data_IF_726244966282
#
_entry.id   IF_726244966282
#
_cell.length_a   1.000
_cell.length_b   1.000
_cell.length_c   1.000
_cell.angle_alpha   90.00
_cell.angle_beta   90.00
_cell.angle_gamma   90.00
#
_symmetry.space_group_name_H-M   'P 1'
#
loop_
_entity.id
_entity.type
_entity.pdbx_description
1 polymer ?
#
# COMPACT_ATOMS: atom_id res chain seq x y z
N UNK A 1 32.59 -76.31 1.52
CA UNK A 1 32.72 -74.58 0.85
C UNK A 1 31.49 -74.34 -0.03
N UNK A 2 30.78 -73.58 0.99
CA UNK A 2 29.92 -72.39 1.21
C UNK A 2 30.27 -71.57 0.23
N UNK A 3 29.53 -71.18 -1.02
CA UNK A 3 29.48 -70.08 -1.39
C UNK A 3 28.76 -68.76 -1.49
N UNK A 4 29.06 -68.31 -0.68
CA UNK A 4 28.78 -67.21 -0.20
C UNK A 4 28.19 -65.76 -1.26
N UNK A 5 27.36 -65.82 -2.11
CA UNK A 5 26.91 -65.37 -2.77
C UNK A 5 26.12 -63.65 -2.00
N UNK A 6 26.86 -62.52 -2.01
CA UNK A 6 26.49 -61.60 -1.89
C UNK A 6 25.80 -60.45 -2.88
N UNK A 7 24.27 -60.47 -3.06
CA UNK A 7 23.52 -59.92 -3.43
C UNK A 7 23.70 -58.29 -3.10
N UNK A 8 24.78 -57.41 -3.93
CA UNK A 8 24.65 -55.96 -3.57
C UNK A 8 23.95 -55.35 -4.55
N UNK A 9 22.61 -55.30 -3.30
CA UNK A 9 21.47 -54.31 -4.17
C UNK A 9 22.08 -52.70 -4.23
N UNK A 10 22.28 -52.74 -5.54
CA UNK A 10 22.45 -51.14 -5.35
C UNK A 10 21.52 -49.93 -5.60
N UNK A 11 21.15 -49.94 -4.31
CA UNK A 11 20.29 -48.15 -4.04
C UNK A 11 20.83 -47.25 -5.24
N UNK A 12 20.37 -47.12 -6.10
CA UNK A 12 20.80 -46.03 -6.99
C UNK A 12 20.03 -44.79 -6.34
N UNK A 13 21.17 -43.60 -6.16
CA UNK A 13 20.40 -42.63 -5.73
C UNK A 13 19.06 -41.98 -6.98
N UNK A 14 18.54 -42.06 -6.91
CA UNK A 14 17.28 -40.85 -7.85
C UNK A 14 18.08 -39.60 -7.42
N UNK A 15 18.67 -38.71 -8.51
CA UNK A 15 18.57 -37.75 -8.15
C UNK A 15 17.90 -36.79 -9.01
N UNK A 16 16.90 -36.01 -7.90
CA UNK A 16 15.82 -35.66 -8.12
C UNK A 16 16.05 -34.07 -8.60
N UNK A 17 16.02 -33.77 -10.14
CA UNK A 17 16.88 -32.90 -10.70
C UNK A 17 15.28 -31.83 -10.16
N UNK A 18 15.91 -30.92 -9.57
CA UNK A 18 15.27 -29.74 -9.08
C UNK A 18 15.11 -28.99 -10.42
N UNK A 19 14.28 -28.87 -11.59
CA UNK A 19 14.40 -28.13 -12.81
C UNK A 19 13.81 -26.73 -11.69
N UNK A 20 14.70 -25.87 -11.54
CA UNK A 20 14.42 -24.58 -10.96
C UNK A 20 13.51 -23.52 -12.28
N UNK A 21 12.34 -23.28 -11.33
CA UNK A 21 11.23 -22.21 -12.64
C UNK A 21 12.02 -21.36 -13.20
N UNK A 22 11.47 -21.16 -14.57
CA UNK A 22 12.23 -19.92 -15.63
C UNK A 22 11.59 -18.67 -14.81
N UNK A 23 11.97 -17.79 -14.28
CA UNK A 23 11.71 -16.89 -14.09
C UNK A 23 12.40 -15.09 -14.86
N UNK A 24 11.72 -14.47 -15.07
CA UNK A 24 11.71 -13.56 -15.77
C UNK A 24 12.18 -11.66 -14.90
N UNK A 25 12.47 -11.00 -15.52
CA UNK A 25 12.08 -9.52 -15.01
C UNK A 25 11.45 -8.22 -15.46
N UNK A 26 10.08 -7.94 -14.95
CA UNK A 26 10.12 -6.57 -15.45
C UNK A 26 10.17 -5.44 -15.03
N UNK A 27 10.16 -4.67 -15.92
CA UNK A 27 11.37 -3.45 -15.73
C UNK A 27 10.53 -2.19 -16.36
N UNK A 28 10.37 -0.99 -15.70
CA UNK A 28 9.74 0.38 -16.12
C UNK A 28 9.83 1.46 -15.53
N UNK A 29 8.97 2.20 -16.07
CA UNK A 29 9.37 4.21 -15.15
C UNK A 29 7.83 3.93 -14.88
N UNK A 30 7.34 4.95 -14.10
CA UNK A 30 6.61 5.89 -13.74
C UNK A 30 6.50 7.12 -13.69
N UNK A 31 5.22 7.77 -14.12
CA UNK A 31 5.76 9.05 -14.71
C UNK A 31 4.68 9.80 -14.46
N UNK A 32 4.31 11.13 -13.72
CA UNK A 32 2.80 11.87 -14.15
C UNK A 32 2.91 12.10 -15.22
N UNK A 33 0.89 11.73 -15.66
CA UNK A 33 0.79 12.02 -17.27
C UNK A 33 0.53 13.55 -17.24
N UNK A 34 0.53 14.54 -16.23
CA UNK A 34 0.02 15.73 -16.98
C UNK A 34 1.89 16.64 -17.22
N UNK A 35 2.83 16.56 -15.70
CA UNK A 35 4.35 17.17 -15.79
C UNK A 35 5.47 16.17 -16.44
N UNK A 36 4.81 15.17 -16.83
CA UNK A 36 5.86 14.07 -17.31
C UNK A 36 7.00 13.81 -16.03
N UNK A 37 7.00 14.08 -15.30
CA UNK A 37 7.98 14.37 -14.12
C UNK A 37 7.87 12.70 -13.41
N UNK A 38 8.87 12.53 -12.95
CA UNK A 38 8.92 11.02 -12.47
C UNK A 38 8.41 11.17 -11.14
N UNK A 39 7.54 9.70 -10.99
CA UNK A 39 6.77 9.28 -10.05
C UNK A 39 7.78 8.49 -8.80
N UNK A 40 8.05 9.03 -7.91
CA UNK A 40 9.15 8.34 -7.04
C UNK A 40 8.00 7.32 -6.03
N UNK A 41 8.55 6.38 -5.79
CA UNK A 41 7.94 5.55 -4.21
C UNK A 41 6.89 5.53 -4.43
N UNK A 42 6.22 5.26 -5.97
CA UNK A 42 5.10 4.12 -6.32
C UNK A 42 5.22 2.82 -5.58
N UNK A 43 4.29 2.53 -5.37
CA UNK A 43 4.47 0.83 -5.52
C UNK A 43 3.45 0.63 -6.74
N UNK A 44 4.28 -0.54 -6.99
CA UNK A 44 4.02 -1.40 -8.50
C UNK A 44 4.12 -2.55 -8.07
N UNK A 45 2.86 -3.48 -8.50
CA UNK A 45 2.70 -4.88 -8.27
C UNK A 45 2.29 -5.49 -9.96
N UNK A 46 2.25 -6.59 -9.50
CA UNK A 46 2.11 -7.67 -10.61
C UNK A 46 0.90 -8.07 -10.29
N UNK A 47 -0.28 -8.02 -10.85
CA UNK A 47 -1.45 -8.17 -10.60
C UNK A 47 -1.66 -10.22 -11.07
N UNK A 48 -2.55 -10.48 -9.63
CA UNK A 48 -2.52 -12.24 -10.13
C UNK A 48 -1.11 -12.82 -9.71
N UNK A 49 0.07 -11.95 -8.90
CA UNK A 49 0.58 -12.55 -7.90
C UNK A 49 0.82 -12.18 -7.01
N UNK A 50 0.11 -12.92 -5.67
CA UNK A 50 0.55 -11.88 -4.41
C UNK A 50 2.03 -11.99 -4.24
N UNK A 51 2.42 -10.73 -3.70
CA UNK A 51 3.68 -10.73 -3.39
C UNK A 51 4.77 -10.10 -3.86
N UNK A 52 4.94 -9.98 -5.31
CA UNK A 52 4.96 -9.53 -6.51
C UNK A 52 5.18 -7.99 -6.64
N UNK A 53 5.81 -7.31 -6.22
CA UNK A 53 5.79 -5.80 -6.13
C UNK A 53 7.10 -5.27 -5.74
N UNK A 54 7.39 -3.43 -6.27
CA UNK A 54 8.18 -3.09 -5.47
C UNK A 54 7.96 -1.53 -5.72
N UNK A 55 8.83 -0.98 -4.83
CA UNK A 55 8.70 0.69 -4.80
C UNK A 55 9.38 1.08 -6.26
N UNK A 56 9.21 2.13 -6.75
CA UNK A 56 10.04 2.78 -8.20
C UNK A 56 11.21 3.83 -7.22
N UNK A 57 11.85 3.95 -7.59
CA UNK A 57 12.94 4.43 -6.97
C UNK A 57 13.07 6.17 -7.10
N UNK A 58 14.01 7.19 -6.61
CA UNK A 58 13.95 8.58 -7.10
C UNK A 58 13.80 9.07 -8.60
N UNK A 59 13.62 8.16 -9.56
CA UNK A 59 13.94 7.96 -10.48
C UNK A 59 12.38 7.89 -11.47
N UNK A 60 11.99 7.17 -10.97
CA UNK A 60 10.50 6.81 -10.83
C UNK A 60 10.90 5.44 -11.83
N UNK A 61 12.17 4.34 -11.88
CA UNK A 61 12.06 3.27 -12.45
C UNK A 61 11.91 2.22 -11.37
N UNK A 62 11.74 0.85 -11.72
CA UNK A 62 11.17 -0.09 -11.06
C UNK A 62 12.05 -1.07 -11.87
N UNK A 63 12.07 -2.38 -11.00
CA UNK A 63 12.28 -3.63 -11.69
C UNK A 63 12.37 -4.37 -10.35
N UNK A 64 10.98 -5.41 -10.83
CA UNK A 64 10.42 -6.67 -10.42
C UNK A 64 11.00 -8.06 -11.04
N UNK A 65 11.61 -8.46 -10.03
CA UNK A 65 12.62 -9.91 -10.26
C UNK A 65 11.82 -11.17 -9.77
N UNK A 66 11.99 -12.43 -10.69
CA UNK A 66 11.34 -13.61 -10.47
C UNK A 66 9.95 -13.86 -10.96
N UNK A 67 9.41 -13.16 -11.76
CA UNK A 67 7.87 -13.55 -12.50
C UNK A 67 8.20 -14.29 -13.05
N UNK A 68 7.26 -15.39 -12.71
CA UNK A 68 7.19 -16.48 -13.97
C UNK A 68 6.70 -15.97 -15.37
N UNK A 69 6.88 -16.67 -16.56
CA UNK A 69 6.35 -16.44 -17.78
C UNK A 69 4.91 -16.04 -17.97
N UNK A 70 3.97 -15.61 -18.56
CA UNK A 70 2.73 -15.39 -18.37
C UNK A 70 2.11 -14.41 -18.72
N UNK A 71 0.95 -13.86 -18.97
CA UNK A 71 0.53 -12.80 -19.52
C UNK A 71 -0.24 -11.63 -17.83
N UNK A 72 0.20 -10.83 -17.40
CA UNK A 72 0.00 -9.87 -16.60
C UNK A 72 -0.28 -8.34 -16.75
N UNK A 73 -1.18 -7.97 -15.69
CA UNK A 73 -1.21 -6.61 -15.69
C UNK A 73 -0.31 -6.14 -14.96
N UNK A 74 0.19 -4.44 -14.91
CA UNK A 74 0.62 -3.87 -13.65
C UNK A 74 -0.11 -3.32 -13.06
N UNK A 75 -0.27 -2.81 -11.67
CA UNK A 75 -1.18 -2.11 -11.02
C UNK A 75 -0.08 -1.31 -9.67
N UNK A 76 -0.27 0.38 -9.92
CA UNK A 76 0.89 1.41 -9.91
C UNK A 76 -0.78 1.99 -9.17
N UNK A 77 0.33 2.50 -7.28
CA UNK A 77 0.03 2.97 -6.39
C UNK A 77 1.22 3.73 -5.62
N UNK A 78 0.28 5.28 -5.48
CA UNK A 78 1.35 6.36 -4.95
C UNK A 78 0.30 7.31 -4.06
N UNK A 79 0.78 7.74 -2.98
CA UNK A 79 -0.06 8.41 -2.12
C UNK A 79 -0.11 10.32 -3.11
N UNK A 80 -1.35 10.07 -3.46
CA UNK A 80 -1.32 11.75 -4.07
C UNK A 80 -1.94 11.62 -5.65
N UNK A 81 -1.89 9.92 -5.92
CA UNK A 81 -2.39 9.66 -7.09
C UNK A 81 -3.43 8.09 -6.95
N UNK A 82 -4.32 8.69 -8.53
CA UNK A 82 -4.89 7.53 -8.92
C UNK A 82 -4.27 5.92 -8.79
N UNK A 83 -4.83 5.14 -8.35
CA UNK A 83 -4.59 3.07 -8.87
C UNK A 83 -4.51 3.70 -9.93
N UNK A 84 -3.64 2.99 -11.20
CA UNK A 84 -3.43 2.90 -12.57
C UNK A 84 -3.62 1.81 -12.52
N UNK A 85 -4.04 0.57 -13.28
CA UNK A 85 -3.86 -0.54 -14.10
C UNK A 85 -3.19 -0.51 -15.47
N UNK A 86 -2.73 -1.04 -15.99
CA UNK A 86 -1.87 -1.26 -17.14
C UNK A 86 -2.43 -2.40 -17.74
N UNK A 87 -2.78 -2.05 -19.17
CA UNK A 87 -2.92 -3.21 -20.12
C UNK A 87 -2.29 -4.72 -19.71
N UNK A 88 -2.30 -5.79 -19.99
CA UNK A 88 -1.60 -6.91 -20.56
C UNK A 88 -0.69 -7.12 -21.08
N UNK A 89 0.65 -7.73 -19.92
CA UNK A 89 1.79 -7.90 -21.05
C UNK A 89 2.31 -9.25 -21.18
N UNK A 90 3.08 -9.51 -22.09
CA UNK A 90 3.63 -11.08 -21.90
C UNK A 90 4.87 -10.87 -21.18
N UNK A 91 4.94 -11.35 -20.44
CA UNK A 91 6.30 -11.65 -19.77
C UNK A 91 7.08 -12.67 -19.76
N UNK A 92 8.60 -12.63 -20.48
CA UNK A 92 9.30 -13.20 -21.65
C UNK A 92 10.33 -12.88 -20.90
N UNK A 93 11.56 -13.70 -21.91
CA UNK A 93 12.87 -13.21 -22.16
C UNK A 93 12.89 -11.96 -22.79
N UNK A 94 12.18 -11.47 -23.71
CA UNK A 94 11.60 -10.23 -24.26
C UNK A 94 10.70 -9.31 -24.04
N UNK A 95 10.46 -9.54 -22.87
CA UNK A 95 9.60 -8.23 -21.93
C UNK A 95 9.95 -6.57 -22.30
N UNK A 96 8.96 -6.17 -23.00
CA UNK A 96 9.12 -4.42 -23.12
C UNK A 96 9.69 -3.69 -22.06
N UNK A 97 10.24 -2.58 -22.04
CA UNK A 97 10.25 -1.88 -20.61
C UNK A 97 8.80 -1.12 -20.77
N UNK A 98 8.09 -0.87 -19.61
CA UNK A 98 6.92 -0.53 -19.38
C UNK A 98 6.90 0.74 -19.20
N UNK A 99 6.18 2.04 -19.46
CA UNK A 99 5.89 3.13 -18.90
C UNK A 99 4.52 3.35 -18.22
N UNK A 100 4.14 3.84 -17.05
CA UNK A 100 3.13 3.81 -16.22
C UNK A 100 2.85 5.27 -15.75
N UNK A 101 1.70 6.02 -16.62
CA UNK A 101 1.39 7.54 -16.74
C UNK A 101 0.15 7.08 -14.79
N UNK A 102 0.44 8.09 -14.40
CA UNK A 102 -0.08 8.03 -12.68
C UNK A 102 -1.01 9.71 -13.25
N UNK A 103 -1.96 9.84 -12.92
CA UNK A 103 -3.04 10.73 -13.07
C UNK A 103 -3.05 11.15 -11.30
N UNK A 104 -2.52 12.58 -10.77
CA UNK A 104 -2.73 13.17 -9.60
C UNK A 104 -4.01 13.51 -9.43
N UNK A 105 -4.64 12.84 -8.19
CA UNK A 105 -6.02 12.83 -7.74
C UNK A 105 -6.47 14.35 -7.13
N UNK A 106 -6.99 15.02 -7.34
CA UNK A 106 -7.17 16.33 -6.66
C UNK A 106 -8.10 16.17 -5.54
N UNK A 107 -9.31 14.92 -5.24
CA UNK A 107 -9.81 14.78 -4.39
C UNK A 107 -9.34 14.60 -2.92
N UNK A 108 -8.32 13.77 -2.90
CA UNK A 108 -7.15 13.75 -1.98
C UNK A 108 -6.91 15.06 -0.84
N UNK A 109 -6.15 16.07 -1.70
CA UNK A 109 -5.78 17.27 -1.54
C UNK A 109 -6.95 18.12 -0.81
N UNK A 110 -8.52 18.06 -1.27
CA UNK A 110 -9.70 18.46 -0.76
C UNK A 110 -9.91 17.73 0.86
N UNK A 111 -9.17 16.69 1.03
CA UNK A 111 -10.17 16.19 1.97
C UNK A 111 -8.93 16.30 3.37
N UNK A 112 -9.61 17.72 4.25
CA UNK A 112 -9.05 17.77 5.33
C UNK A 112 -9.79 16.80 6.15
N UNK A 113 -8.90 15.91 6.46
CA UNK A 113 -9.36 14.47 7.36
C UNK A 113 -9.20 15.70 8.92
N UNK A 114 -10.12 16.42 9.33
CA UNK A 114 -10.22 16.48 10.78
C UNK A 114 -10.42 15.52 11.53
N UNK A 115 -9.48 15.31 11.79
CA UNK A 115 -9.41 13.80 12.62
C UNK A 115 -9.91 14.64 14.31
N UNK A 116 -10.48 14.81 15.01
CA UNK A 116 -11.36 15.06 15.91
C UNK A 116 -10.49 14.44 17.34
N UNK A 117 -9.31 15.01 17.98
CA UNK A 117 -8.61 14.32 18.72
C UNK A 117 -8.92 14.07 20.01
N UNK A 118 -8.59 12.92 20.07
CA UNK A 118 -9.75 12.43 21.30
C UNK A 118 -9.27 12.91 22.38
N UNK A 119 -8.56 13.64 22.84
CA UNK A 119 -7.70 14.75 23.83
C UNK A 119 -8.66 15.69 23.44
N UNK A 120 -9.49 16.80 22.96
CA UNK A 120 -10.48 17.63 23.06
C UNK A 120 -11.21 17.02 24.67
N UNK A 121 -10.77 17.89 25.72
CA UNK A 121 -11.69 17.48 26.82
C UNK A 121 -12.74 18.43 26.32
N UNK A 122 -13.98 18.10 25.92
CA UNK A 122 -14.98 18.56 26.02
C UNK A 122 -15.19 19.38 27.30
N UNK A 123 -14.40 20.78 26.84
CA UNK A 123 -14.41 21.99 28.06
C UNK A 123 -15.90 22.59 27.28
N UNK A 124 -16.41 22.01 26.78
CA UNK A 124 -18.12 22.64 26.39
C UNK A 124 -19.28 22.02 27.18
N UNK A 125 -18.57 21.76 28.82
CA UNK A 125 -20.10 22.18 29.52
C UNK A 125 -20.65 23.22 29.28
N UNK A 126 -22.10 23.85 28.91
CA UNK A 126 -22.70 24.66 29.52
C UNK A 126 -22.72 25.08 30.43
N UNK A 127 -21.65 25.67 31.28
CA UNK A 127 -22.17 26.28 32.61
C UNK A 127 -23.01 27.31 32.15
N UNK A 128 -24.29 26.99 32.49
CA UNK A 128 -24.86 28.19 32.22
C UNK A 128 -24.75 28.46 33.39
N UNK A 129 -23.92 29.95 33.12
CA UNK A 129 -23.52 31.21 34.34
C UNK A 129 -25.21 32.10 34.42
N UNK A 130 -25.71 31.35 35.33
CA UNK A 130 -26.91 32.06 35.85
C UNK A 130 -26.47 33.22 36.24
N UNK A 131 -26.23 34.55 35.52
CA UNK A 131 -25.98 35.84 36.19
C UNK A 131 -27.39 36.31 36.74
N UNK A 132 -27.07 35.93 38.45
CA UNK A 132 -28.45 36.47 39.30
C UNK A 132 -27.81 37.93 39.23
N UNK A 133 -28.69 38.71 38.57
CA UNK A 133 -28.94 40.42 38.99
C UNK A 133 -28.83 40.34 40.62
N UNK A 134 -28.58 41.66 40.72
CA UNK A 134 -28.58 42.48 42.38
C UNK A 134 -29.92 42.32 42.43
N UNK A 135 -30.80 42.26 41.34
CA UNK A 135 -32.17 42.69 41.62
C UNK A 135 -32.77 41.74 42.80
N UNK A 136 -32.50 40.20 42.48
CA UNK A 136 -32.80 39.17 42.55
C UNK A 136 -32.27 38.84 44.34
N UNK A 137 -31.40 39.55 44.58
CA UNK A 137 -30.49 39.45 45.99
C UNK A 137 -31.00 40.26 46.91
N UNK A 138 -31.90 41.52 46.18
CA UNK A 138 -32.03 42.31 47.09
C UNK A 138 -33.72 41.61 47.50
N UNK A 139 -34.59 40.68 46.68
CA UNK A 139 -35.88 40.48 46.88
C UNK A 139 -35.15 39.24 48.13
N UNK A 140 -34.41 38.35 47.87
CA UNK A 140 -33.66 37.39 49.04
C UNK A 140 -33.64 37.56 50.51
N UNK A 141 -33.03 39.21 50.40
CA UNK A 141 -32.90 39.39 51.82
C UNK A 141 -34.25 40.02 52.26
N UNK A 142 -35.02 40.39 51.77
CA UNK A 142 -36.20 41.24 52.05
C UNK A 142 -36.92 40.28 53.05
N UNK A 143 -36.87 38.83 52.63
CA UNK A 143 -37.75 38.09 53.41
C UNK A 143 -36.83 37.30 54.74
N UNK A 144 -35.84 38.09 55.06
CA UNK A 144 -34.88 37.59 56.30
C UNK A 144 -34.74 38.78 57.52
N UNK A 145 -36.48 39.79 56.83
CA UNK A 145 -36.49 40.32 58.10
C UNK A 145 -38.07 39.71 58.58
N UNK A 146 -38.26 39.54 59.67
CA UNK A 146 -39.07 39.09 60.66
C UNK A 146 -38.59 38.91 62.04
#
# INVERSE_FOLDING_TARGET
MFILLILLSGISPTMNAMIAPVTYSVRGKVIDRQSRQPVAYANVFVAGIPGKGVSTDSLGTFKIEQVPPGIYSLEASCIGYQTVSTPEYIVSASTPFIEIEMEEDANLLNTVVVVPSPFRRNIESPVSMRIIGLQEIEKSLSLIHI
#
